data_IF_733520846348
#
_entry.id   IF_733520846348
#
_cell.length_a   1.000
_cell.length_b   1.000
_cell.length_c   1.000
_cell.angle_alpha   90.00
_cell.angle_beta   90.00
_cell.angle_gamma   90.00
#
_symmetry.space_group_name_H-M   'P 1'
#
loop_
_entity.id
_entity.type
_entity.pdbx_description
1 polymer ?
#
# COMPACT_ATOMS: atom_id res chain seq x y z
N UNK A 1 -19.14 -38.46 26.09
CA UNK A 1 -18.32 -36.82 25.74
C UNK A 1 -18.17 -36.86 24.08
N UNK A 2 -18.75 -36.33 23.75
CA UNK A 2 -18.25 -35.76 22.35
C UNK A 2 -17.11 -34.91 22.18
N UNK A 3 -16.14 -35.02 21.90
CA UNK A 3 -14.86 -34.27 21.65
C UNK A 3 -15.45 -33.22 21.05
N UNK A 4 -15.01 -31.96 21.11
CA UNK A 4 -15.54 -30.61 20.32
C UNK A 4 -14.23 -30.68 19.15
N UNK A 5 -14.49 -30.54 17.82
CA UNK A 5 -13.83 -30.70 16.49
C UNK A 5 -12.94 -29.43 16.71
N UNK A 6 -11.33 -29.46 17.08
CA UNK A 6 -10.80 -27.88 16.59
C UNK A 6 -11.13 -27.24 15.84
N UNK A 7 -11.19 -26.30 15.86
CA UNK A 7 -11.89 -25.15 14.47
C UNK A 7 -11.23 -25.63 13.10
N UNK A 8 -12.08 -25.47 11.81
CA UNK A 8 -11.36 -25.49 11.15
C UNK A 8 -10.02 -24.69 10.78
N UNK A 9 -8.86 -25.04 10.83
CA UNK A 9 -7.52 -24.62 10.47
C UNK A 9 -7.12 -24.55 9.09
N UNK A 10 -8.20 -24.12 8.17
CA UNK A 10 -8.41 -24.14 6.91
C UNK A 10 -7.14 -22.71 6.36
N UNK A 11 -6.31 -22.67 5.77
CA UNK A 11 -5.82 -21.93 4.57
C UNK A 11 -6.96 -20.68 4.22
N UNK A 12 -8.40 -20.60 4.86
CA UNK A 12 -9.15 -19.60 3.76
C UNK A 12 -9.46 -18.53 5.22
N UNK A 13 -8.33 -18.03 5.26
CA UNK A 13 -9.03 -17.14 6.42
C UNK A 13 -7.88 -16.03 6.08
N UNK A 14 -7.64 -15.66 4.60
CA UNK A 14 -7.05 -14.86 3.77
C UNK A 14 -8.18 -13.30 4.31
N UNK A 15 -7.39 -12.88 5.63
CA UNK A 15 -8.47 -12.09 6.42
C UNK A 15 -8.50 -11.22 5.64
N UNK A 16 -10.44 -10.39 5.89
CA UNK A 16 -10.93 -9.56 5.00
C UNK A 16 -10.32 -8.03 5.08
N UNK A 17 -9.85 -7.82 4.08
CA UNK A 17 -9.23 -6.73 3.65
C UNK A 17 -9.78 -5.49 3.75
N UNK A 18 -9.35 -4.32 4.44
CA UNK A 18 -9.76 -3.00 4.67
C UNK A 18 -9.68 -2.81 3.31
N UNK A 19 -11.54 -2.46 3.09
CA UNK A 19 -11.75 -1.27 2.07
C UNK A 19 -11.35 -0.49 1.74
N UNK A 20 -11.28 0.80 2.87
CA UNK A 20 -10.57 1.94 3.45
C UNK A 20 -9.29 2.02 2.62
N UNK A 21 -8.89 0.75 2.33
CA UNK A 21 -6.68 1.30 2.12
C UNK A 21 -6.95 1.44 0.32
N UNK A 22 -8.00 0.71 -0.19
CA UNK A 22 -7.91 0.28 -1.52
C UNK A 22 -7.88 1.92 -2.20
N UNK A 23 -7.22 2.36 -3.30
CA UNK A 23 -6.84 3.11 -4.49
C UNK A 23 -5.63 3.67 -3.78
N UNK A 24 -4.84 5.01 -4.10
CA UNK A 24 -3.49 5.53 -4.53
C UNK A 24 -3.43 6.64 -2.60
N UNK A 25 -2.31 6.49 -2.38
CA UNK A 25 -1.95 7.75 -1.26
C UNK A 25 -0.80 8.16 -1.35
N UNK A 26 -0.51 9.43 -1.21
CA UNK A 26 0.77 9.86 -1.38
C UNK A 26 1.27 10.77 0.23
N UNK A 27 2.35 10.67 0.39
CA UNK A 27 3.10 11.57 1.77
C UNK A 27 3.15 13.40 1.21
N UNK A 28 2.98 13.37 -0.31
CA UNK A 28 3.23 14.85 -0.75
C UNK A 28 2.01 15.86 0.06
N UNK A 29 2.59 17.29 0.44
CA UNK A 29 3.95 17.77 -0.06
C UNK A 29 5.07 17.47 0.52
N UNK A 30 5.27 16.42 1.17
CA UNK A 30 6.38 16.05 2.56
C UNK A 30 7.53 16.25 2.13
N UNK A 31 7.96 17.81 2.01
CA UNK A 31 9.72 18.10 1.51
C UNK A 31 10.28 17.97 -0.04
N UNK A 32 10.58 19.02 -0.65
CA UNK A 32 10.63 18.90 -2.43
C UNK A 32 12.17 17.86 -2.52
N UNK A 33 12.23 16.83 -1.86
CA UNK A 33 13.62 16.01 -1.94
C UNK A 33 13.21 14.50 -2.62
N UNK A 34 11.73 14.00 -1.96
CA UNK A 34 11.35 12.77 -2.11
C UNK A 34 9.72 12.29 -1.52
N UNK A 35 9.56 11.94 -3.04
CA UNK A 35 7.79 11.93 -2.63
C UNK A 35 7.22 10.45 -2.90
N UNK A 36 7.02 9.96 -1.95
CA UNK A 36 6.66 8.03 -1.70
C UNK A 36 5.17 8.24 -1.83
N UNK A 37 4.46 7.60 -2.63
CA UNK A 37 3.36 7.06 -2.74
C UNK A 37 3.19 5.35 -3.17
N UNK A 38 1.76 5.26 -2.69
CA UNK A 38 1.57 3.33 -2.31
C UNK A 38 0.52 3.68 -2.46
N UNK A 39 -0.28 2.21 -3.06
CA UNK A 39 -1.30 2.00 -3.85
C UNK A 39 -1.84 0.55 -3.50
N UNK A 40 -3.06 0.51 -2.84
CA UNK A 40 -3.30 -0.66 -2.53
C UNK A 40 -4.55 -1.12 -3.56
N UNK A 41 -4.19 -2.62 -4.56
CA UNK A 41 -5.45 -3.14 -5.01
C UNK A 41 -6.35 -3.64 -4.23
N UNK A 42 -7.74 -4.41 -4.52
CA UNK A 42 -8.90 -5.02 -3.59
C UNK A 42 -8.26 -6.34 -3.97
N UNK A 43 -6.97 -6.68 -4.29
CA UNK A 43 -6.86 -8.44 -4.94
C UNK A 43 -5.74 -8.92 -3.61
N UNK A 44 -5.26 -7.96 -2.87
CA UNK A 44 -4.06 -8.03 -2.05
C UNK A 44 -2.66 -7.51 -2.85
N UNK A 45 -2.76 -7.30 -3.93
CA UNK A 45 -1.58 -6.60 -4.32
C UNK A 45 -1.71 -5.13 -4.12
N UNK A 46 -0.35 -4.70 -4.74
CA UNK A 46 -0.10 -3.53 -3.70
C UNK A 46 1.16 -3.00 -4.39
N UNK A 47 1.11 -1.48 -4.21
CA UNK A 47 3.08 -0.95 -5.13
C UNK A 47 3.24 -0.09 -4.25
N UNK A 48 4.52 0.43 -3.65
CA UNK A 48 5.04 1.79 -3.43
C UNK A 48 6.10 1.90 -4.17
N UNK A 49 6.16 3.35 -4.35
CA UNK A 49 6.91 4.34 -5.65
C UNK A 49 7.76 5.16 -4.90
N UNK A 50 8.78 5.37 -4.78
CA UNK A 50 10.22 6.56 -4.45
C UNK A 50 10.14 7.37 -5.22
N UNK A 51 9.80 8.35 -5.44
CA UNK A 51 10.56 9.40 -6.50
C UNK A 51 11.55 9.80 -5.81
N UNK A 52 12.73 10.29 -6.11
CA UNK A 52 13.96 10.51 -4.99
C UNK A 52 14.19 11.93 -6.11
N UNK A 53 14.77 13.01 -5.92
CA UNK A 53 14.76 14.44 -6.03
C UNK A 53 15.92 14.53 -7.51
N UNK A 54 16.73 13.16 -8.35
CA UNK A 54 17.14 13.05 -9.57
C UNK A 54 16.03 12.42 -10.81
N UNK A 55 14.74 12.94 -10.17
CA UNK A 55 13.32 12.04 -10.66
C UNK A 55 13.82 10.80 -10.86
N UNK A 56 14.71 10.19 -10.52
CA UNK A 56 14.51 8.54 -10.40
C UNK A 56 13.27 7.94 -9.70
N UNK A 57 12.54 7.36 -10.06
CA UNK A 57 11.58 6.00 -9.71
C UNK A 57 12.11 4.69 -8.95
N UNK A 58 11.85 4.83 -7.56
CA UNK A 58 12.28 3.15 -7.38
C UNK A 58 10.59 2.53 -6.61
N UNK A 59 10.34 1.38 -7.38
CA UNK A 59 9.53 0.83 -7.13
C UNK A 59 9.36 -0.47 -6.28
N UNK A 60 8.62 -0.78 -5.22
CA UNK A 60 8.41 -1.99 -4.59
C UNK A 60 7.51 -2.57 -5.20
N UNK A 61 6.72 -3.71 -5.32
CA UNK A 61 5.72 -4.27 -5.72
C UNK A 61 5.75 -5.23 -4.23
N UNK A 62 4.17 -5.54 -3.79
CA UNK A 62 4.28 -6.23 -2.16
C UNK A 62 2.77 -6.89 -2.34
N UNK A 63 2.38 -8.31 -1.65
CA UNK A 63 1.34 -8.53 -0.88
C UNK A 63 0.93 -7.88 0.06
N UNK A 64 -0.13 -7.28 0.37
CA UNK A 64 -0.65 -7.17 1.16
C UNK A 64 -2.16 -7.71 1.96
N UNK A 65 -2.65 -7.55 3.46
CA UNK A 65 -3.17 -8.07 4.27
C UNK A 65 -3.61 -7.48 5.17
N UNK A 66 -5.25 -8.09 6.20
CA UNK A 66 -5.43 -7.00 7.25
C UNK A 66 -5.68 -8.38 8.27
N UNK A 67 -4.52 -8.83 8.91
CA UNK A 67 -4.73 -9.85 9.59
C UNK A 67 -5.28 -9.90 10.87
N UNK A 68 -5.78 -8.44 11.47
CA UNK A 68 -6.26 -8.32 12.94
C UNK A 68 -7.40 -6.67 11.94
N UNK A 69 -7.71 -6.11 13.10
CA UNK A 69 -8.24 -4.66 13.00
C UNK A 69 -7.21 -4.10 13.36
N UNK A 70 -6.82 -2.84 12.17
CA UNK A 70 -5.97 -2.44 12.32
C UNK A 70 -4.44 -2.73 12.33
N UNK A 71 -4.25 -3.67 11.38
CA UNK A 71 -3.25 -4.34 11.25
C UNK A 71 -2.69 -4.61 9.88
N UNK A 72 -1.94 -4.19 9.13
CA UNK A 72 -1.64 -4.33 7.89
C UNK A 72 0.14 -5.36 7.73
N UNK A 73 -0.39 -6.35 7.06
CA UNK A 73 0.94 -7.39 6.65
C UNK A 73 1.28 -6.68 4.97
N UNK A 74 2.59 -6.13 5.13
CA UNK A 74 3.23 -6.32 3.80
C UNK A 74 3.94 -7.46 3.51
N UNK A 75 3.98 -8.02 2.22
CA UNK A 75 5.13 -8.78 1.79
C UNK A 75 5.97 -8.67 0.51
N UNK A 76 6.84 -8.21 0.73
CA UNK A 76 7.61 -7.56 -0.77
C UNK A 76 7.82 -8.90 -1.55
N UNK A 77 7.53 -8.77 -2.97
CA UNK A 77 7.49 -8.98 -4.15
C UNK A 77 8.88 -9.43 -4.96
N UNK A 78 8.85 -7.96 -5.45
CA UNK A 78 10.03 -7.31 -6.25
C UNK A 78 10.05 -6.01 -5.73
N UNK A 79 11.51 -5.46 -5.98
CA UNK A 79 11.48 -4.02 -6.01
C UNK A 79 12.70 -3.70 -7.40
N UNK A 80 11.95 -2.44 -8.17
CA UNK A 80 12.97 -2.00 -9.10
C UNK A 80 13.78 -0.66 -8.84
N UNK A 81 14.81 -0.17 -9.22
CA UNK A 81 15.45 0.79 -8.99
C UNK A 81 15.72 1.48 -10.34
N UNK A 82 15.17 3.10 -10.37
CA UNK A 82 15.17 3.74 -11.57
C UNK A 82 14.41 2.84 -12.77
N UNK A 83 13.68 2.44 -12.98
CA UNK A 83 12.93 1.52 -14.03
C UNK A 83 13.51 0.56 -14.59
N UNK A 84 14.65 0.08 -13.86
CA UNK A 84 15.20 -1.42 -13.61
C UNK A 84 14.59 -2.17 -13.63
N UNK A 85 15.32 -3.25 -14.28
CA UNK A 85 14.24 -4.50 -14.22
C UNK A 85 13.85 -5.13 -12.51
N UNK A 86 12.69 -5.41 -12.44
CA UNK A 86 12.54 -6.37 -11.25
C UNK A 86 13.38 -6.96 -10.93
N UNK A 87 13.82 -6.66 -9.67
CA UNK A 87 14.23 -8.05 -8.87
C UNK A 87 13.78 -8.84 -7.90
N UNK A 88 13.88 -9.96 -7.59
CA UNK A 88 12.79 -10.31 -6.15
C UNK A 88 13.49 -9.69 -4.82
N UNK A 89 12.00 -9.50 -4.07
CA UNK A 89 12.54 -9.03 -2.49
C UNK A 89 11.85 -9.98 -1.37
N UNK A 90 12.26 -9.86 -0.04
CA UNK A 90 11.88 -10.56 0.50
C UNK A 90 11.70 -10.29 1.60
N UNK A 91 10.87 -8.55 1.97
CA UNK A 91 10.68 -8.18 3.29
C UNK A 91 9.19 -8.71 3.66
N UNK A 92 9.36 -8.40 5.15
CA UNK A 92 8.37 -8.64 6.11
C UNK A 92 7.83 -7.45 6.62
N UNK A 93 6.59 -6.53 6.44
CA UNK A 93 6.46 -5.36 7.50
C UNK A 93 4.97 -5.61 7.95
N UNK A 94 5.01 -5.96 9.02
CA UNK A 94 3.71 -5.79 10.00
C UNK A 94 3.52 -4.96 11.08
N UNK A 95 2.58 -3.75 10.22
CA UNK A 95 2.49 -2.10 10.91
C UNK A 95 0.83 -2.22 11.78
N UNK A 96 0.60 -0.98 12.40
CA UNK A 96 -0.66 -0.99 12.63
C UNK A 96 -0.38 0.42 11.62
N UNK A 97 -1.96 0.28 11.28
CA UNK A 97 -2.58 1.17 10.22
C UNK A 97 -4.18 1.77 11.12
N UNK A 98 -4.11 3.35 10.77
CA UNK A 98 -5.38 4.39 11.35
C UNK A 98 -6.02 5.16 10.05
N UNK A 99 -7.25 4.77 9.25
CA UNK A 99 -7.54 5.90 8.45
C UNK A 99 -8.37 7.03 9.18
N UNK A 100 -7.91 8.71 8.98
CA UNK A 100 -8.19 9.77 9.81
C UNK A 100 -8.97 10.00 8.74
N UNK A 101 -10.16 10.83 8.68
CA UNK A 101 -10.71 11.68 7.85
C UNK A 101 -10.21 13.57 8.44
N UNK A 102 -9.78 13.57 8.08
CA UNK A 102 -9.04 15.48 7.66
C UNK A 102 -9.88 16.56 7.80
N UNK A 103 -10.60 17.19 8.54
CA UNK A 103 -11.59 18.58 8.40
C UNK A 103 -10.76 19.74 7.48
N UNK A 104 -10.85 19.09 5.65
CA UNK A 104 -10.31 20.07 4.98
C UNK A 104 -10.04 21.16 4.79
N UNK A 105 -9.02 22.19 5.85
CA UNK A 105 -8.86 23.78 5.83
C UNK A 105 -7.85 23.92 4.81
N UNK A 106 -7.50 23.66 3.69
CA UNK A 106 -6.66 23.61 2.49
C UNK A 106 -7.59 24.20 1.75
N UNK A 107 -8.57 25.05 2.14
CA UNK A 107 -9.42 26.02 0.50
C UNK A 107 -10.02 25.25 -0.73
N UNK A 108 -10.11 23.77 -0.78
CA UNK A 108 -10.48 22.95 -1.94
C UNK A 108 -11.91 22.22 -1.57
N UNK A 109 -12.24 22.38 -0.07
CA UNK A 109 -13.32 22.25 0.06
C UNK A 109 -14.06 20.82 0.38
N UNK A 110 -12.62 19.83 0.74
CA UNK A 110 -13.32 18.07 0.42
C UNK A 110 -12.18 17.46 1.70
N UNK A 111 -12.66 16.76 2.68
CA UNK A 111 -12.53 15.95 3.82
C UNK A 111 -11.10 15.32 3.06
N UNK A 112 -9.87 15.46 3.64
CA UNK A 112 -8.69 14.93 3.26
C UNK A 112 -9.10 13.53 4.05
N UNK A 113 -8.64 12.45 3.63
CA UNK A 113 -8.17 11.30 3.82
C UNK A 113 -7.42 11.11 4.21
N UNK A 114 -6.61 10.84 5.05
CA UNK A 114 -5.03 10.38 6.27
C UNK A 114 -4.93 8.78 5.99
N UNK A 115 -4.43 8.47 6.11
CA UNK A 115 -3.71 6.62 5.85
C UNK A 115 -2.36 7.48 7.03
N UNK A 116 -2.83 6.75 8.47
CA UNK A 116 -1.05 6.81 9.47
C UNK A 116 -0.52 5.62 9.55
N UNK A 117 0.44 5.14 9.60
CA UNK A 117 1.17 4.12 9.66
C UNK A 117 1.90 4.12 11.63
N UNK A 118 1.67 2.80 11.97
CA UNK A 118 2.81 3.06 13.12
C UNK A 118 4.08 2.40 13.26
N UNK A 119 4.84 1.59 12.13
CA UNK A 119 6.02 1.92 11.38
C UNK A 119 6.07 3.07 10.07
N UNK A 120 7.10 3.28 9.59
CA UNK A 120 7.09 3.54 8.74
C UNK A 120 6.98 2.70 7.05
N UNK A 121 6.35 2.96 6.30
CA UNK A 121 6.20 2.20 5.13
C UNK A 121 7.10 3.07 4.15
N UNK A 122 8.35 2.62 3.63
CA UNK A 122 9.44 3.13 2.59
C UNK A 122 10.08 4.13 4.01
N UNK A 123 9.52 5.50 3.52
CA UNK A 123 10.51 6.68 3.76
C UNK A 123 9.17 7.08 4.94
N UNK A 124 7.38 6.67 4.94
CA UNK A 124 6.62 7.76 5.28
C UNK A 124 5.99 7.06 6.29
N UNK A 125 5.60 7.93 6.88
CA UNK A 125 4.34 7.59 8.28
C UNK A 125 2.62 7.69 8.11
N UNK A 126 2.71 8.76 7.17
CA UNK A 126 1.09 9.58 6.79
C UNK A 126 1.50 9.47 5.03
N UNK A 127 0.08 9.14 4.43
CA UNK A 127 -0.16 9.25 3.45
C UNK A 127 -1.62 9.77 3.35
N UNK A 128 -2.17 11.05 2.41
CA UNK A 128 -2.90 11.50 1.59
C UNK A 128 -3.82 10.52 0.40
N UNK A 129 -4.48 10.55 0.55
CA UNK A 129 -5.39 10.46 -0.43
C UNK A 129 -5.49 11.21 -1.63
N UNK A 130 -5.22 10.38 -2.53
CA UNK A 130 -5.11 11.05 -3.95
C UNK A 130 -6.49 10.94 -4.84
N UNK A 131 -6.94 12.09 -5.06
CA UNK A 131 -8.50 12.06 -5.36
C UNK A 131 -8.13 11.74 -7.25
N UNK A 132 -9.13 10.68 -8.00
CA UNK A 132 -8.91 10.35 -9.01
C UNK A 132 -8.09 9.07 -9.38
N UNK A 133 -7.43 8.66 -8.55
CA UNK A 133 -6.30 7.41 -9.12
C UNK A 133 -7.37 6.28 -9.44
N UNK A 134 -8.29 6.20 -10.73
CA UNK A 134 -8.76 4.85 -10.95
C UNK A 134 -7.38 4.03 -11.20
N UNK A 135 -7.30 2.80 -10.86
CA UNK A 135 -6.29 2.01 -11.16
C UNK A 135 -5.79 1.93 -12.50
N UNK A 136 -5.04 2.53 -12.79
CA UNK A 136 -4.58 2.51 -14.12
C UNK A 136 -4.34 1.12 -14.55
N UNK A 137 -4.57 0.28 -15.81
CA UNK A 137 -4.03 -0.84 -16.00
C UNK A 137 -2.43 -0.74 -15.94
N UNK A 138 -2.03 -1.81 -15.16
CA UNK A 138 -0.53 -1.91 -15.47
C UNK A 138 -0.21 -2.35 -17.18
N UNK A 139 1.05 -1.65 -17.03
CA UNK A 139 1.21 -2.22 -18.89
C UNK A 139 1.51 -3.48 -19.02
N UNK A 140 0.53 -3.79 -19.94
CA UNK A 140 -0.04 -5.26 -20.53
C UNK A 140 1.99 -5.17 -20.80
N UNK A 141 2.44 -6.07 -20.39
CA UNK A 141 3.37 -6.58 -20.75
C UNK A 141 3.60 -7.56 -22.42
N UNK A 142 4.03 -6.84 -23.13
CA UNK A 142 3.47 -6.82 -24.49
C UNK A 142 3.67 -8.74 -24.65
N UNK A 143 2.36 -9.11 -25.82
CA UNK A 143 2.49 -9.81 -27.09
C UNK A 143 3.54 -9.63 -27.77
N UNK A 144 4.67 -10.26 -28.05
CA UNK A 144 5.51 -9.79 -29.02
C UNK A 144 5.20 -11.95 -29.50
N UNK A 145 5.51 -11.60 -31.05
CA UNK A 145 5.10 -12.52 -32.11
C UNK A 145 5.81 -13.81 -31.86
#
# INVERSE_FOLDING_TARGET
>A
MPHGAPPPSGPGARAALDARLFGTWSDEPGGAMEASTVFFAPDGTGSSTLLNAAGADDTTRFRWSCPGPGRLLLEEESFSECGGPPVPATGTLLTGYRILEADGTDGAGGAAVVLEFAEPVESAFRYRRLPGACPGPGPAAGTSR
#
